data_IF_540670427793
#
_entry.id   IF_540670427793
#
_cell.length_a   1.000
_cell.length_b   1.000
_cell.length_c   1.000
_cell.angle_alpha   90.00
_cell.angle_beta   90.00
_cell.angle_gamma   90.00
#
_symmetry.space_group_name_H-M   'P 1'
#
loop_
_entity.id
_entity.type
_entity.pdbx_description
1 polymer ?
#
# COMPACT_ATOMS: atom_id res chain seq x y z
N UNK A 1 45.27 -27.36 -27.06
CA UNK A 1 44.26 -26.98 -26.18
C UNK A 1 44.50 -26.02 -25.01
N UNK A 2 44.34 -25.46 -24.59
CA UNK A 2 44.07 -24.70 -23.33
C UNK A 2 43.06 -25.02 -22.18
N UNK A 3 43.52 -25.40 -21.09
CA UNK A 3 42.41 -25.72 -20.11
C UNK A 3 41.83 -24.73 -19.37
N UNK A 4 40.13 -24.54 -18.83
CA UNK A 4 39.89 -23.60 -18.27
C UNK A 4 40.29 -23.42 -16.65
N UNK A 5 40.74 -22.15 -16.44
CA UNK A 5 41.12 -21.74 -15.58
C UNK A 5 39.80 -21.69 -14.44
N UNK A 6 39.61 -22.45 -13.45
CA UNK A 6 38.64 -22.49 -12.02
C UNK A 6 39.14 -21.05 -11.91
N UNK A 7 37.65 -19.88 -11.52
CA UNK A 7 38.01 -19.35 -10.54
C UNK A 7 37.87 -19.52 -8.78
N UNK A 8 39.21 -18.74 -8.69
CA UNK A 8 39.51 -18.78 -7.26
C UNK A 8 38.00 -18.78 -6.09
N UNK A 9 37.74 -19.64 -5.48
CA UNK A 9 36.60 -19.23 -4.62
C UNK A 9 36.80 -18.82 -3.15
N UNK A 10 37.60 -17.43 -2.92
CA UNK A 10 38.14 -17.55 -1.51
C UNK A 10 36.96 -15.83 -0.96
N UNK A 11 35.97 -15.64 -2.28
CA UNK A 11 35.05 -13.99 -1.73
C UNK A 11 34.01 -14.42 -1.17
N UNK A 12 32.91 -15.55 -1.45
CA UNK A 12 31.81 -16.21 -1.14
C UNK A 12 31.46 -16.75 0.37
N UNK A 13 32.69 -16.72 1.45
CA UNK A 13 32.52 -17.07 2.55
C UNK A 13 32.25 -16.60 3.68
N UNK A 14 32.94 -14.82 3.64
CA UNK A 14 32.50 -13.88 4.49
C UNK A 14 30.82 -13.47 5.19
N UNK A 15 30.13 -13.80 4.16
CA UNK A 15 28.87 -13.51 4.79
C UNK A 15 28.48 -14.01 5.41
N UNK A 16 28.74 -15.73 5.84
CA UNK A 16 28.12 -16.87 6.51
C UNK A 16 28.29 -16.99 8.29
N UNK A 17 29.61 -16.29 8.61
CA UNK A 17 30.11 -16.32 9.59
C UNK A 17 29.39 -15.05 11.10
N UNK A 18 28.70 -14.34 11.01
CA UNK A 18 28.15 -13.55 11.70
C UNK A 18 26.77 -12.77 11.58
N UNK A 19 25.98 -14.30 11.52
CA UNK A 19 24.20 -13.52 11.83
C UNK A 19 24.33 -13.25 12.91
N UNK A 20 24.65 -13.08 14.56
CA UNK A 20 24.70 -12.19 15.42
C UNK A 20 25.27 -10.28 15.29
N UNK A 21 26.30 -10.17 14.42
CA UNK A 21 26.38 -8.77 14.00
C UNK A 21 25.39 -8.27 12.79
N UNK A 22 25.45 -9.52 12.07
CA UNK A 22 23.98 -8.95 11.12
C UNK A 22 22.93 -8.33 11.79
N UNK A 23 22.36 -9.05 12.79
CA UNK A 23 21.08 -8.75 13.62
C UNK A 23 21.24 -7.67 14.45
N UNK A 24 22.55 -7.41 15.16
CA UNK A 24 22.83 -6.06 16.08
C UNK A 24 22.67 -5.20 14.98
N UNK A 25 23.37 -5.36 13.63
CA UNK A 25 23.55 -3.95 12.83
C UNK A 25 21.88 -3.71 11.82
N UNK A 26 21.05 -5.01 12.14
CA UNK A 26 20.23 -4.34 11.32
C UNK A 26 19.03 -3.82 12.92
N UNK A 27 19.51 -4.51 14.01
CA UNK A 27 18.85 -3.26 15.22
C UNK A 27 18.75 -2.09 15.80
N UNK A 28 20.18 -1.71 14.68
CA UNK A 28 20.94 -0.31 14.93
C UNK A 28 20.67 0.84 13.25
N UNK A 29 19.38 0.04 12.56
CA UNK A 29 19.10 0.49 11.26
C UNK A 29 18.38 1.39 11.59
N UNK A 30 18.74 2.80 11.68
CA UNK A 30 17.88 3.81 11.82
C UNK A 30 16.59 3.78 10.68
N UNK A 31 16.92 3.67 9.44
CA UNK A 31 15.83 3.96 8.22
C UNK A 31 15.25 2.95 8.89
N UNK A 32 13.34 3.17 8.92
CA UNK A 32 12.35 2.34 9.22
C UNK A 32 12.97 1.25 10.39
N UNK A 33 13.46 1.46 11.26
CA UNK A 33 13.61 0.89 12.29
C UNK A 33 12.29 0.77 13.68
N UNK A 34 12.30 -0.48 14.43
CA UNK A 34 11.47 -0.39 15.22
C UNK A 34 11.91 1.26 16.26
N UNK A 35 12.73 1.45 16.85
CA UNK A 35 13.13 2.57 17.61
C UNK A 35 12.34 3.93 16.98
N UNK A 36 12.65 4.05 15.59
CA UNK A 36 11.40 5.59 15.03
C UNK A 36 10.10 5.15 15.25
N UNK A 37 9.57 3.95 15.14
CA UNK A 37 7.83 3.91 15.51
C UNK A 37 8.00 3.97 16.74
N UNK A 38 8.71 3.39 17.78
CA UNK A 38 8.34 3.70 19.35
C UNK A 38 8.97 4.71 20.27
N UNK A 39 10.17 5.66 19.32
CA UNK A 39 10.76 6.36 20.43
C UNK A 39 9.53 7.61 20.82
N UNK A 40 8.57 8.05 20.28
CA UNK A 40 6.94 8.66 20.74
C UNK A 40 6.67 8.37 22.02
N UNK A 41 6.25 7.02 21.80
CA UNK A 41 5.25 6.31 22.56
C UNK A 41 6.57 6.08 23.77
N UNK A 42 7.47 5.58 24.09
CA UNK A 42 8.84 5.24 24.93
C UNK A 42 9.04 6.69 25.66
N UNK A 43 9.12 7.95 24.90
CA UNK A 43 9.40 9.27 25.10
C UNK A 43 8.51 9.68 26.45
N UNK A 44 7.26 9.47 25.84
CA UNK A 44 5.72 9.71 26.42
C UNK A 44 5.85 8.54 28.05
N UNK A 45 5.71 7.71 27.71
CA UNK A 45 6.22 6.54 28.73
C UNK A 45 7.49 7.07 30.08
N UNK A 46 8.38 7.11 29.31
CA UNK A 46 9.41 7.64 30.21
C UNK A 46 8.90 9.04 30.77
N UNK A 47 8.83 10.04 30.14
CA UNK A 47 8.06 10.76 31.35
C UNK A 47 7.34 10.71 32.13
N UNK A 48 6.40 10.08 31.74
CA UNK A 48 5.24 9.96 32.70
C UNK A 48 5.29 9.13 33.75
N UNK A 49 6.38 8.05 33.52
CA UNK A 49 6.90 7.18 34.66
C UNK A 49 7.80 8.15 35.86
N UNK A 50 8.87 9.02 35.24
CA UNK A 50 9.21 10.19 36.08
C UNK A 50 8.41 10.80 37.02
N UNK A 51 7.56 11.26 36.42
CA UNK A 51 6.40 12.58 36.57
C UNK A 51 5.82 11.92 37.86
N UNK A 52 5.35 10.15 37.33
CA UNK A 52 4.68 9.65 38.96
C UNK A 52 5.69 9.13 40.16
N UNK A 53 7.17 9.05 39.54
CA UNK A 53 8.06 8.99 40.54
C UNK A 53 8.37 10.11 41.62
N UNK A 54 8.73 11.30 40.82
CA UNK A 54 8.43 12.62 41.36
C UNK A 54 7.74 13.03 42.09
N UNK A 55 6.36 13.18 41.76
CA UNK A 55 5.35 13.30 42.95
C UNK A 55 5.35 12.33 44.31
N UNK A 56 5.47 10.88 43.55
CA UNK A 56 5.62 10.23 44.33
C UNK A 56 6.66 10.37 45.70
N UNK A 57 7.47 10.22 45.70
CA UNK A 57 9.11 10.95 46.33
C UNK A 57 8.71 12.63 47.12
N UNK A 58 8.81 13.50 45.97
CA UNK A 58 8.31 15.07 46.45
C UNK A 58 6.92 14.74 47.00
N UNK A 59 5.98 14.62 46.30
CA UNK A 59 4.54 15.28 47.26
C UNK A 59 3.81 14.51 48.10
N UNK A 60 4.08 13.09 47.53
CA UNK A 60 2.98 12.57 48.71
C UNK A 60 3.92 11.98 50.40
N UNK A 61 5.46 12.32 50.04
CA UNK A 61 6.09 12.62 51.70
C UNK A 61 5.48 13.29 52.56
N UNK A 62 4.53 14.28 52.05
CA UNK A 62 4.27 15.24 53.13
C UNK A 62 2.95 14.80 53.51
N UNK A 63 2.62 13.86 52.82
CA UNK A 63 0.74 13.64 52.99
C UNK A 63 0.76 11.53 53.35
N UNK A 64 0.87 11.18 54.57
CA UNK A 64 1.22 9.88 54.91
C UNK A 64 0.14 9.09 54.74
N UNK A 65 -0.88 9.40 54.74
CA UNK A 65 -2.30 8.39 54.47
C UNK A 65 -2.29 7.99 53.14
N UNK A 66 -2.03 8.92 52.24
CA UNK A 66 -2.03 9.11 50.46
C UNK A 66 -1.39 8.51 50.22
N UNK A 67 -0.20 8.57 50.77
CA UNK A 67 1.30 7.44 50.34
C UNK A 67 0.80 6.02 50.52
N UNK A 68 0.18 6.00 51.62
CA UNK A 68 -0.01 4.17 52.04
C UNK A 68 -1.09 3.93 51.20
N UNK A 69 -2.21 4.75 50.61
CA UNK A 69 -3.75 4.35 49.98
C UNK A 69 -2.53 4.29 47.80
N UNK A 70 -1.85 4.92 47.79
CA UNK A 70 -0.82 4.54 46.51
C UNK A 70 -0.28 3.74 46.62
N UNK A 71 0.43 3.30 47.50
CA UNK A 71 0.85 1.94 47.36
C UNK A 71 0.31 0.68 47.27
N UNK A 72 -0.78 1.03 48.48
CA UNK A 72 -2.10 -0.52 48.11
C UNK A 72 -2.59 -0.51 46.40
N UNK A 73 -2.83 0.76 45.72
CA UNK A 73 -3.41 1.23 44.52
C UNK A 73 -1.59 0.02 43.68
N UNK A 74 -0.47 0.22 43.40
CA UNK A 74 0.67 0.06 42.82
C UNK A 74 0.25 -1.66 42.88
N UNK A 75 0.04 -2.25 44.62
CA UNK A 75 -0.33 -3.52 44.61
C UNK A 75 -1.16 -4.19 43.97
N UNK A 76 -2.18 -3.54 44.05
CA UNK A 76 -3.47 -4.24 43.27
C UNK A 76 -2.92 -4.37 41.52
N UNK A 77 -2.44 -2.94 41.10
CA UNK A 77 -1.98 -3.27 39.38
C UNK A 77 -1.27 -4.01 39.20
N UNK A 78 -0.10 -4.51 40.35
CA UNK A 78 0.44 -5.27 39.93
C UNK A 78 0.00 -7.10 39.34
N UNK A 79 -0.95 -7.30 40.18
CA UNK A 79 -1.70 -8.12 40.45
C UNK A 79 -2.57 -8.38 39.27
N UNK A 80 -2.90 -7.51 38.18
CA UNK A 80 -3.77 -7.12 37.58
C UNK A 80 -2.90 -7.46 36.24
N UNK A 81 -1.84 -7.03 36.06
CA UNK A 81 -0.79 -6.94 35.19
C UNK A 81 -0.68 -8.15 34.57
N UNK A 82 -0.43 -9.20 35.92
CA UNK A 82 -0.02 -10.45 36.06
C UNK A 82 -0.86 -11.36 35.74
N UNK A 83 -2.78 -11.18 35.19
CA UNK A 83 -3.79 -12.25 35.43
C UNK A 83 -3.21 -12.04 33.60
N UNK A 84 -3.20 -11.39 33.13
CA UNK A 84 -3.63 -11.56 31.60
C UNK A 84 -2.27 -11.57 30.93
N UNK A 85 -1.73 -13.13 30.25
CA UNK A 85 -0.42 -13.04 29.21
C UNK A 85 -0.81 -12.11 27.78
N UNK A 86 -0.73 -10.92 27.81
CA UNK A 86 -0.61 -10.06 27.00
C UNK A 86 0.41 -10.48 25.96
N UNK A 87 1.30 -11.12 26.51
CA UNK A 87 2.60 -11.94 25.04
C UNK A 87 1.78 -12.80 24.48
N UNK A 88 1.12 -13.42 25.05
CA UNK A 88 -0.09 -14.59 24.07
C UNK A 88 -0.98 -14.25 22.94
N UNK A 89 -2.05 -13.05 23.90
CA UNK A 89 -2.61 -12.40 22.54
C UNK A 89 -1.77 -11.75 21.53
N UNK A 90 -0.79 -10.84 22.01
CA UNK A 90 0.29 -10.10 21.06
C UNK A 90 0.37 -11.10 20.09
N UNK A 91 1.27 -12.47 20.58
CA UNK A 91 1.57 -13.69 19.56
C UNK A 91 0.20 -13.47 18.47
N UNK A 92 -0.77 -14.58 19.08
CA UNK A 92 -1.51 -14.77 18.40
C UNK A 92 -2.17 -13.36 17.14
N UNK A 93 -2.36 -12.32 17.79
CA UNK A 93 -2.69 -11.12 16.63
C UNK A 93 -2.13 -10.60 15.92
N UNK A 94 -0.09 -10.77 15.65
CA UNK A 94 0.78 -10.51 14.82
C UNK A 94 0.84 -11.91 14.00
N UNK A 95 0.64 -12.80 14.70
CA UNK A 95 0.55 -13.96 13.75
C UNK A 95 -0.40 -13.68 12.49
N UNK A 96 -1.79 -13.14 13.02
CA UNK A 96 -3.01 -13.32 12.09
C UNK A 96 -2.40 -11.92 11.18
N UNK A 97 -2.07 -11.05 11.31
CA UNK A 97 -2.14 -9.83 10.88
C UNK A 97 -0.78 -10.26 10.03
N UNK A 98 0.84 -10.55 10.12
CA UNK A 98 1.35 -11.34 9.73
C UNK A 98 0.94 -12.17 8.37
N UNK A 99 -0.08 -12.68 8.71
CA UNK A 99 -0.55 -13.64 7.68
C UNK A 99 -1.96 -13.43 5.94
N UNK A 100 -2.62 -12.08 6.72
CA UNK A 100 -3.48 -11.69 5.96
C UNK A 100 -2.25 -10.44 5.26
N UNK A 101 -1.10 -10.08 5.47
CA UNK A 101 -0.38 -9.13 4.69
C UNK A 101 0.52 -9.67 4.00
N UNK A 102 1.25 -11.28 4.34
CA UNK A 102 1.56 -12.16 3.48
C UNK A 102 0.72 -12.59 2.63
N UNK A 103 -0.89 -12.51 2.74
CA UNK A 103 -1.49 -13.27 1.67
C UNK A 103 -1.74 -12.01 0.69
N UNK A 104 -2.09 -10.66 1.17
CA UNK A 104 -1.96 -9.71 0.06
C UNK A 104 -0.75 -8.99 -0.63
N UNK A 105 0.68 -9.73 0.24
CA UNK A 105 1.98 -9.63 -1.07
C UNK A 105 1.85 -10.51 -1.77
N UNK A 106 1.47 -11.61 -1.38
CA UNK A 106 1.19 -12.65 -2.55
C UNK A 106 0.53 -12.51 -4.28
N UNK A 107 -0.54 -12.32 -3.17
CA UNK A 107 -1.83 -11.26 -4.71
C UNK A 107 -1.22 -10.35 -5.48
N UNK A 108 -0.40 -9.45 -4.85
CA UNK A 108 0.46 -8.83 -6.22
C UNK A 108 0.58 -9.34 -7.06
N UNK A 109 0.68 -8.97 -8.12
CA UNK A 109 0.76 -9.50 -9.47
C UNK A 109 2.23 -9.10 -9.41
N UNK A 110 3.00 -9.62 -9.86
CA UNK A 110 4.35 -9.46 -10.70
C UNK A 110 3.89 -9.53 -11.77
N UNK A 111 5.00 -9.08 -12.70
CA UNK A 111 5.28 -8.75 -14.11
C UNK A 111 5.37 -10.28 -14.73
N UNK A 112 6.62 -10.91 -14.47
CA UNK A 112 7.38 -11.87 -14.67
C UNK A 112 6.61 -13.01 -15.65
N UNK A 113 5.58 -13.65 -14.79
CA UNK A 113 4.79 -14.99 -15.01
C UNK A 113 4.19 -13.98 -16.67
N UNK A 114 3.16 -13.03 -16.37
CA UNK A 114 2.21 -12.96 -17.92
C UNK A 114 3.85 -12.74 -18.68
N UNK A 115 4.88 -12.34 -18.48
CA UNK A 115 5.79 -11.99 -19.55
C UNK A 115 6.58 -12.85 -20.03
N UNK A 116 6.07 -14.37 -18.95
CA UNK A 116 6.92 -16.18 -20.13
C UNK A 116 5.85 -16.18 -20.32
N UNK A 117 4.34 -15.88 -20.15
CA UNK A 117 3.25 -16.49 -20.65
C UNK A 117 3.34 -16.20 -22.03
N UNK A 118 3.19 -14.87 -22.16
CA UNK A 118 3.46 -13.94 -24.03
C UNK A 118 4.83 -14.35 -24.42
N UNK A 119 6.01 -14.38 -23.68
CA UNK A 119 6.78 -14.85 -24.85
C UNK A 119 6.49 -16.65 -25.66
N UNK A 120 5.75 -17.60 -24.58
CA UNK A 120 5.89 -18.66 -24.75
C UNK A 120 4.60 -18.95 -26.06
N UNK A 121 3.14 -18.26 -25.74
CA UNK A 121 1.94 -18.28 -26.87
C UNK A 121 2.28 -17.64 -28.25
N UNK A 122 3.17 -16.56 -28.21
CA UNK A 122 3.26 -15.91 -29.01
C UNK A 122 4.58 -15.63 -29.49
N UNK A 123 4.25 -17.05 -30.64
CA UNK A 123 5.58 -17.18 -31.85
C UNK A 123 5.60 -18.78 -32.02
N UNK A 124 4.94 -19.15 -33.27
CA UNK A 124 5.05 -20.40 -33.96
C UNK A 124 6.10 -21.04 -34.24
N UNK A 125 6.33 -21.92 -34.55
CA UNK A 125 7.55 -22.64 -35.29
C UNK A 125 7.74 -22.37 -36.60
N UNK A 126 6.58 -21.41 -37.40
CA UNK A 126 6.37 -21.54 -38.31
C UNK A 126 6.70 -19.76 -39.25
N UNK A 127 7.59 -18.82 -38.37
CA UNK A 127 7.36 -17.16 -38.61
C UNK A 127 9.01 -17.04 -38.69
N UNK A 128 9.38 -17.51 -40.20
CA UNK A 128 10.38 -16.59 -40.27
C UNK A 128 10.34 -15.56 -40.85
N UNK A 129 11.35 -14.70 -39.86
CA UNK A 129 11.39 -13.04 -39.68
C UNK A 129 10.70 -12.68 -38.32
N UNK A 130 10.48 -13.27 -37.50
CA UNK A 130 10.55 -11.91 -36.36
C UNK A 130 10.31 -10.60 -35.95
N UNK A 131 9.68 -9.90 -36.72
CA UNK A 131 9.03 -8.49 -36.86
C UNK A 131 7.63 -8.54 -36.16
N UNK A 132 7.07 -9.05 -36.57
CA UNK A 132 5.75 -9.30 -35.82
C UNK A 132 5.13 -9.74 -34.53
N UNK A 133 5.23 -11.01 -34.53
CA UNK A 133 5.28 -11.60 -33.20
C UNK A 133 6.27 -10.74 -32.20
N UNK A 134 7.41 -9.84 -32.25
CA UNK A 134 7.90 -9.60 -31.15
C UNK A 134 6.90 -7.98 -31.18
N UNK A 135 6.47 -7.35 -32.23
CA UNK A 135 5.58 -6.17 -31.97
C UNK A 135 4.32 -6.45 -31.32
N UNK A 136 3.52 -7.58 -31.47
CA UNK A 136 2.80 -7.98 -30.43
C UNK A 136 2.66 -8.33 -28.91
N UNK A 137 4.04 -8.95 -28.78
CA UNK A 137 4.72 -9.49 -27.54
C UNK A 137 4.65 -8.37 -26.62
N UNK A 138 5.73 -7.48 -27.58
CA UNK A 138 5.76 -5.91 -26.95
C UNK A 138 4.76 -5.22 -26.37
N UNK A 139 3.65 -5.04 -27.39
CA UNK A 139 2.58 -4.56 -27.17
C UNK A 139 1.73 -4.76 -25.78
N UNK A 140 1.50 -6.08 -26.09
CA UNK A 140 0.84 -6.91 -25.09
C UNK A 140 1.20 -6.51 -23.46
N UNK A 141 2.56 -6.60 -23.78
CA UNK A 141 3.47 -6.01 -22.25
C UNK A 141 3.17 -4.69 -21.95
N UNK A 142 3.58 -3.83 -22.60
CA UNK A 142 3.29 -2.41 -22.96
C UNK A 142 1.60 -2.25 -22.36
N UNK A 143 0.49 -2.74 -22.28
CA UNK A 143 -0.54 -2.65 -22.14
C UNK A 143 -0.95 -3.35 -20.61
N UNK A 144 -0.04 -4.68 -20.37
CA UNK A 144 -0.31 -5.46 -19.03
C UNK A 144 0.42 -4.35 -18.15
N UNK A 145 1.77 -3.39 -18.39
CA UNK A 145 2.46 -2.64 -17.56
C UNK A 145 1.37 -1.44 -17.24
N UNK A 146 0.97 -1.16 -18.43
CA UNK A 146 -0.38 0.37 -17.79
C UNK A 146 -1.11 0.18 -17.23
N UNK A 147 -1.84 -1.12 -17.16
CA UNK A 147 -2.82 -1.80 -16.44
C UNK A 147 -2.18 -1.55 -14.82
N UNK A 148 -1.26 -2.39 -14.61
CA UNK A 148 -0.71 -2.65 -13.37
C UNK A 148 -0.49 -1.08 -12.52
N UNK A 149 -0.07 0.09 -13.61
CA UNK A 149 0.56 1.21 -12.77
C UNK A 149 -0.43 1.74 -12.53
N UNK A 150 -1.90 1.84 -13.48
CA UNK A 150 -3.36 2.19 -13.15
C UNK A 150 -3.96 1.59 -12.05
N UNK A 151 -4.05 0.09 -11.64
CA UNK A 151 -4.15 -0.28 -10.84
C UNK A 151 -2.91 -0.06 -9.35
N UNK A 152 -2.24 0.35 -8.84
CA UNK A 152 -1.38 0.68 -8.73
C UNK A 152 -1.10 2.11 -7.72
N UNK A 153 -1.75 3.13 -8.30
CA UNK A 153 -2.29 4.00 -8.61
C UNK A 153 -3.62 3.95 -7.24
N UNK A 154 -4.42 2.97 -7.59
CA UNK A 154 -5.71 2.68 -6.45
C UNK A 154 -5.16 2.43 -5.36
N UNK A 155 -3.75 1.41 -5.30
CA UNK A 155 -3.71 0.45 -4.04
C UNK A 155 -2.46 1.29 -3.26
N UNK A 156 -1.46 2.32 -3.67
CA UNK A 156 -0.60 2.59 -3.12
C UNK A 156 -0.33 3.67 -3.29
N UNK A 157 -0.58 4.82 -2.07
CA UNK A 157 -0.08 6.12 -1.82
C UNK A 157 1.04 6.55 -2.55
N UNK A 158 1.99 6.20 -2.66
CA UNK A 158 3.44 6.64 -3.50
C UNK A 158 3.11 6.48 -4.33
N UNK A 159 2.85 5.70 -5.54
CA UNK A 159 2.30 5.59 -6.81
C UNK A 159 1.37 6.93 -7.10
N UNK A 160 0.31 6.78 -6.78
CA UNK A 160 -1.17 7.82 -6.73
C UNK A 160 -0.61 9.41 -6.16
N UNK A 161 0.30 9.25 -5.28
CA UNK A 161 1.11 10.85 -5.14
C UNK A 161 1.96 11.09 -6.57
N UNK A 162 2.85 10.55 -6.67
CA UNK A 162 3.03 10.31 -8.08
C UNK A 162 2.85 10.96 -9.43
N UNK A 163 1.81 9.98 -10.01
CA UNK A 163 0.96 10.09 -10.92
C UNK A 163 -0.24 10.80 -10.99
N UNK A 164 -0.40 11.08 -9.63
CA UNK A 164 -1.70 11.61 -9.82
C UNK A 164 -1.93 13.14 -8.62
N UNK A 165 -1.85 13.39 -7.52
CA UNK A 165 -1.47 14.04 -6.49
C UNK A 165 -0.97 15.27 -6.65
N UNK A 166 0.52 14.58 -7.42
CA UNK A 166 1.68 16.16 -7.74
C UNK A 166 1.00 16.61 -8.73
N UNK A 167 0.22 16.45 -9.93
CA UNK A 167 0.34 16.67 -11.30
C UNK A 167 -1.42 17.45 -11.25
N UNK A 168 -2.25 16.95 -10.39
CA UNK A 168 -3.50 17.21 -10.20
C UNK A 168 -3.88 17.84 -8.82
N UNK A 169 -3.70 19.34 -8.55
CA UNK A 169 -3.75 19.47 -7.15
C UNK A 169 -5.79 19.39 -6.53
N UNK A 170 -6.51 19.18 -7.95
CA UNK A 170 -7.93 19.25 -7.42
C UNK A 170 -8.10 17.75 -6.94
N UNK A 171 -7.23 17.09 -7.37
CA UNK A 171 -7.45 15.60 -6.11
C UNK A 171 -6.93 15.67 -5.16
N UNK A 172 -6.28 16.22 -4.37
CA UNK A 172 -5.55 16.11 -3.77
C UNK A 172 -6.72 16.95 -2.69
N UNK A 173 -7.08 18.14 -2.98
CA UNK A 173 -8.44 18.57 -2.02
C UNK A 173 -8.96 17.63 -2.14
N UNK A 174 -9.94 16.60 -2.95
CA UNK A 174 -10.71 15.90 -3.15
C UNK A 174 -10.58 14.23 -1.83
N UNK A 175 -9.23 14.19 -1.82
CA UNK A 175 -8.11 13.45 -1.25
C UNK A 175 -8.36 13.49 -0.01
N UNK A 176 -8.09 14.94 0.78
CA UNK A 176 -7.97 15.71 1.79
C UNK A 176 -9.60 16.09 2.77
N UNK A 177 -10.50 16.08 1.59
CA UNK A 177 -12.37 16.24 1.99
C UNK A 177 -12.65 14.86 2.53
N UNK A 178 -11.88 13.87 1.86
CA UNK A 178 -12.42 12.18 1.92
C UNK A 178 -11.66 11.75 3.16
N UNK A 179 -10.39 12.44 3.66
CA UNK A 179 -10.10 12.02 4.84
C UNK A 179 -10.85 12.58 6.20
N UNK A 180 -11.23 13.91 5.83
CA UNK A 180 -12.21 14.22 6.59
C UNK A 180 -13.45 14.40 6.47
N UNK A 181 -14.28 13.72 5.86
CA UNK A 181 -15.46 13.03 5.36
C UNK A 181 -15.39 11.31 6.17
N UNK A 182 -14.31 10.82 6.03
CA UNK A 182 -13.94 9.62 6.77
C UNK A 182 -13.42 9.53 8.48
N UNK A 183 -13.25 10.68 8.92
CA UNK A 183 -13.15 11.00 9.98
C UNK A 183 -14.24 10.98 10.76
N UNK A 184 -15.50 11.73 9.96
CA UNK A 184 -16.78 12.31 10.47
C UNK A 184 -17.38 10.93 10.20
N UNK A 185 -17.71 10.00 9.75
CA UNK A 185 -18.04 9.35 8.92
C UNK A 185 -18.01 7.96 9.55
N UNK A 186 -16.58 7.94 9.96
CA UNK A 186 -16.47 6.53 11.16
C UNK A 186 -17.04 7.21 13.00
N UNK A 187 -17.87 8.31 13.17
CA UNK A 187 -18.61 8.68 14.33
C UNK A 187 -19.83 8.62 13.84
N UNK A 188 -20.33 8.21 12.34
CA UNK A 188 -21.60 8.37 12.40
C UNK A 188 -22.46 7.11 11.62
N UNK A 189 -21.13 6.25 11.14
CA UNK A 189 -21.74 4.59 11.21
C UNK A 189 -22.80 3.65 11.92
N UNK A 190 -23.83 4.03 11.98
CA UNK A 190 -24.86 3.05 12.17
C UNK A 190 -25.85 4.23 11.43
N UNK A 191 -25.93 4.83 10.60
CA UNK A 191 -27.34 5.08 9.92
C UNK A 191 -27.06 5.67 8.15
N UNK A 192 -27.09 4.27 7.50
CA UNK A 192 -28.02 4.69 5.45
C UNK A 192 -26.65 5.38 5.66
N UNK A 193 -25.94 4.58 4.83
CA UNK A 193 -26.19 4.56 2.96
C UNK A 193 -25.42 3.39 1.96
N UNK A 194 -26.84 2.82 1.44
CA UNK A 194 -26.84 2.16 0.35
C UNK A 194 -27.15 2.90 -0.83
N UNK A 195 -27.18 4.06 -0.53
CA UNK A 195 -28.35 5.00 -1.51
C UNK A 195 -27.45 5.86 -2.41
N UNK A 196 -26.59 6.23 -2.08
CA UNK A 196 -25.28 7.27 -2.87
C UNK A 196 -24.76 6.92 -3.85
N UNK A 197 -24.62 5.86 -4.38
CA UNK A 197 -23.71 4.93 -5.23
C UNK A 197 -23.80 5.62 -6.72
N UNK A 198 -25.44 6.27 -7.38
CA UNK A 198 -24.97 6.79 -8.22
C UNK A 198 -25.28 8.48 -9.09
N UNK A 199 -23.96 8.59 -8.12
CA UNK A 199 -23.82 10.36 -8.66
C UNK A 199 -21.88 10.54 -9.08
N UNK A 200 -21.58 10.11 -10.23
CA UNK A 200 -20.60 10.68 -10.90
C UNK A 200 -19.97 11.90 -9.82
N UNK A 201 -18.86 11.81 -9.34
CA UNK A 201 -18.91 13.31 -8.98
C UNK A 201 -17.92 14.27 -10.22
N UNK A 202 -18.25 15.46 -9.86
CA UNK A 202 -17.96 16.93 -10.55
C UNK A 202 -16.50 16.55 -9.86
N UNK A 203 -15.69 16.65 -11.06
CA UNK A 203 -13.89 16.63 -10.73
C UNK A 203 -12.73 15.57 -10.21
N UNK A 204 -13.16 14.48 -11.27
CA UNK A 204 -12.59 13.38 -11.52
C UNK A 204 -11.19 13.26 -12.29
N UNK A 205 -10.18 13.31 -12.40
CA UNK A 205 -9.14 13.74 -13.46
C UNK A 205 -9.59 13.00 -14.53
N UNK A 206 -9.78 13.35 -15.82
CA UNK A 206 -9.66 12.07 -16.94
C UNK A 206 -8.66 11.56 -17.26
N UNK A 207 -9.43 9.89 -17.64
CA UNK A 207 -8.19 9.25 -17.64
C UNK A 207 -7.24 9.39 -18.47
N UNK A 208 -7.19 10.05 -19.64
CA UNK A 208 -6.35 10.50 -20.59
C UNK A 208 -5.46 11.66 -19.92
N UNK A 209 -5.95 12.35 -19.07
CA UNK A 209 -4.47 13.05 -18.51
C UNK A 209 -3.50 12.04 -17.45
N UNK A 210 -3.93 11.20 -16.90
CA UNK A 210 -3.50 10.04 -16.50
C UNK A 210 -2.38 9.32 -17.21
N UNK A 211 -2.89 9.00 -18.27
CA UNK A 211 -2.41 8.17 -18.95
C UNK A 211 -0.71 8.96 -20.08
N UNK A 212 -1.38 10.69 -20.36
CA UNK A 212 -0.39 11.29 -20.23
C UNK A 212 0.96 11.64 -19.33
N UNK A 213 0.30 11.75 -18.25
CA UNK A 213 1.57 11.97 -16.88
C UNK A 213 1.98 10.68 -16.59
N UNK A 214 1.76 9.49 -17.22
CA UNK A 214 2.63 8.14 -17.26
C UNK A 214 3.33 8.20 -18.20
N UNK A 215 3.49 8.64 -19.47
CA UNK A 215 4.08 8.81 -20.51
C UNK A 215 4.83 9.63 -20.22
N UNK A 216 4.95 10.55 -19.43
CA UNK A 216 5.49 11.52 -19.67
C UNK A 216 6.50 11.55 -17.96
N UNK A 217 6.55 10.87 -17.60
CA UNK A 217 7.37 9.99 -16.20
C UNK A 217 8.88 9.62 -16.79
N UNK A 218 9.97 10.24 -16.51
CA UNK A 218 11.20 10.15 -16.84
C UNK A 218 11.64 8.54 -16.68
N UNK A 219 11.25 8.37 -15.65
CA UNK A 219 11.63 6.73 -15.09
C UNK A 219 10.82 5.70 -16.19
N UNK A 220 9.94 5.89 -16.87
CA UNK A 220 9.14 5.22 -17.71
C UNK A 220 9.27 5.64 -18.84
N UNK A 221 9.71 6.43 -19.18
CA UNK A 221 10.89 6.78 -20.91
C UNK A 221 11.60 6.34 -20.74
N UNK A 222 12.67 5.86 -19.26
CA UNK A 222 14.50 5.45 -19.52
C UNK A 222 13.94 3.98 -20.43
N UNK A 223 13.07 3.42 -19.64
CA UNK A 223 12.55 1.77 -19.61
C UNK A 223 11.99 1.02 -20.85
N UNK A 224 10.58 1.69 -20.80
CA UNK A 224 9.95 1.53 -22.05
C UNK A 224 10.25 2.64 -23.28
N UNK A 225 10.66 3.52 -23.39
CA UNK A 225 10.31 4.62 -24.27
C UNK A 225 8.55 5.37 -24.41
N UNK A 226 7.89 4.91 -24.60
CA UNK A 226 6.68 5.05 -24.62
C UNK A 226 5.83 3.63 -24.12
N UNK A 227 5.06 4.22 -23.04
CA UNK A 227 4.18 2.85 -22.71
C UNK A 227 2.93 2.98 -23.80
N UNK A 228 2.31 4.24 -24.18
CA UNK A 228 1.21 4.00 -24.97
C UNK A 228 0.97 5.01 -25.86
N UNK A 229 0.69 5.11 -27.43
CA UNK A 229 1.09 6.08 -28.10
C UNK A 229 -0.56 6.48 -28.11
N UNK A 230 0.06 7.92 -28.93
CA UNK A 230 -1.32 8.92 -28.45
C UNK A 230 -2.50 8.75 -29.07
N UNK A 231 -2.45 7.78 -30.38
CA UNK A 231 -3.48 7.18 -30.95
C UNK A 231 -4.01 6.03 -29.78
N UNK A 232 -3.29 5.12 -29.22
CA UNK A 232 -4.00 4.14 -29.23
C UNK A 232 -4.86 4.82 -27.39
N UNK A 233 -4.32 5.64 -26.66
CA UNK A 233 -4.84 6.15 -25.73
C UNK A 233 -5.83 7.09 -26.51
N UNK A 234 -6.25 7.58 -27.40
CA UNK A 234 -7.74 8.24 -27.74
C UNK A 234 -8.75 7.34 -27.78
N UNK A 235 -8.22 5.93 -28.71
CA UNK A 235 -9.20 4.69 -28.98
C UNK A 235 -9.81 4.06 -27.47
N UNK A 236 -9.14 3.86 -26.42
CA UNK A 236 -9.49 4.16 -25.09
C UNK A 236 -10.35 4.69 -24.75
N UNK A 237 -10.23 6.16 -24.78
CA UNK A 237 -11.14 7.04 -24.56
C UNK A 237 -12.36 6.95 -25.06
N UNK A 238 -12.08 6.49 -26.51
CA UNK A 238 -13.54 6.38 -27.44
C UNK A 238 -14.30 5.23 -26.26
N UNK A 239 -13.87 4.31 -26.02
CA UNK A 239 -14.22 2.95 -25.63
C UNK A 239 -14.72 3.13 -23.84
N UNK A 240 -13.95 3.96 -23.36
CA UNK A 240 -14.79 4.39 -21.97
C UNK A 240 -15.57 5.11 -22.09
N UNK A 241 -16.08 5.87 -22.82
CA UNK A 241 -17.23 7.19 -22.89
C UNK A 241 -18.41 6.00 -23.26
N UNK A 242 -18.15 5.12 -25.02
CA UNK A 242 -19.23 4.08 -24.99
C UNK A 242 -19.81 3.76 -23.89
N UNK A 243 -18.91 3.08 -23.27
CA UNK A 243 -19.23 2.10 -22.17
C UNK A 243 -19.67 3.00 -21.10
N UNK A 244 -19.25 3.97 -20.76
CA UNK A 244 -19.65 5.05 -19.76
C UNK A 244 -20.99 5.21 -20.14
N UNK A 245 -21.95 5.70 -21.44
CA UNK A 245 -22.97 5.93 -22.16
C UNK A 245 -23.85 4.99 -21.84
N UNK A 246 -23.17 3.56 -22.09
CA UNK A 246 -24.09 2.38 -22.00
C UNK A 246 -24.43 1.82 -20.38
N UNK A 247 -23.72 1.95 -19.64
CA UNK A 247 -23.62 1.93 -18.38
C UNK A 247 -24.87 3.40 -18.05
N UNK A 248 -24.32 4.33 -18.11
CA UNK A 248 -25.59 5.18 -17.79
C UNK A 248 -26.77 5.06 -18.49
N UNK A 249 -27.04 4.61 -19.45
CA UNK A 249 -28.81 4.31 -20.47
C UNK A 249 -28.81 3.06 -19.68
N UNK A 250 -28.32 1.91 -18.81
CA UNK A 250 -28.80 0.63 -18.40
C UNK A 250 -29.45 1.24 -16.81
N UNK A 251 -28.92 2.10 -16.65
CA UNK A 251 -29.14 2.86 -15.42
C UNK A 251 -30.15 3.26 -14.97
N UNK A 252 -30.55 4.10 -15.90
CA UNK A 252 -32.00 4.98 -16.23
C UNK A 252 -32.96 4.10 -16.60
N UNK A 253 -32.40 2.82 -17.12
CA UNK A 253 -33.60 1.94 -17.61
C UNK A 253 -33.87 1.17 -15.91
N UNK A 254 -33.28 0.96 -15.62
CA UNK A 254 -33.54 0.08 -13.87
C UNK A 254 -33.89 0.72 -13.09
N UNK A 255 -34.07 2.23 -13.15
CA UNK A 255 -34.68 3.24 -12.55
C UNK A 255 -36.14 4.11 -12.68
N UNK A 256 -36.46 3.55 -14.02
CA UNK A 256 -37.75 3.68 -15.06
C UNK A 256 -38.98 2.90 -14.58
N UNK A 257 -37.98 1.24 -14.56
CA UNK A 257 -38.48 0.13 -14.59
C UNK A 257 -38.82 0.08 -13.08
N UNK A 258 -38.17 0.65 -11.84
CA UNK A 258 -38.28 0.58 -10.53
C UNK A 258 -39.55 1.81 -10.08
N UNK A 259 -39.76 2.36 -11.09
CA UNK A 259 -41.46 2.53 -10.58
C UNK A 259 -42.77 2.40 -10.82
N UNK A 260 -42.92 1.46 -11.68
CA UNK A 260 -44.03 0.43 -11.81
C UNK A 260 -44.35 -0.49 -10.53
N UNK A 261 -43.54 -0.86 -9.42
CA UNK A 261 -43.74 -2.35 -8.52
C UNK A 261 -43.87 -0.91 -7.22
N UNK A 262 -44.83 -0.03 -6.88
CA UNK A 262 -45.56 -0.05 -5.39
C UNK A 262 -47.19 0.41 -5.62
#
# INVERSE_FOLDING_TARGET
MPQPNKPSSKGRHFVLLNERVVFLRLLFRWKGSIWRLLLGDLVFFIISYFLVTMAYRYVLISYPNLKLGFEGFVSYMDKIANLVPVSFLLGFFVSTILTRWWAFVRSIPGMTSPAFLVHAFVGGEEQEVDSTGFRIRRTLMRYMNLAWILAMIKLSWSIRNRFLLRHFPESRLMEKGKRHQKSAEDRRAFKLCICASNKQPKGKVRTAQIIQVINEDSSIKKFFGQIITQEEAEIFLEIEREEGEKYACLGDITANNAFFDC
#
